data_IF_838052207867
#
_entry.id   IF_838052207867
#
_cell.length_a   1.000
_cell.length_b   1.000
_cell.length_c   1.000
_cell.angle_alpha   90.00
_cell.angle_beta   90.00
_cell.angle_gamma   90.00
#
_symmetry.space_group_name_H-M   'P 1'
#
loop_
_entity.id
_entity.type
_entity.pdbx_description
1 polymer ?
#
# COMPACT_ATOMS: atom_id res chain seq x y z
N UNK A 1 2.04 -7.16 -16.74
CA UNK A 1 3.77 -7.13 -17.26
C UNK A 1 5.13 -8.03 -17.16
N UNK A 2 4.32 -8.99 -15.94
CA UNK A 2 5.12 -10.40 -15.62
C UNK A 2 5.47 -11.23 -17.38
N UNK A 3 6.84 -11.51 -17.60
CA UNK A 3 7.31 -12.23 -18.66
C UNK A 3 7.52 -11.07 -19.97
N UNK A 4 7.29 -9.95 -19.77
CA UNK A 4 7.61 -9.23 -20.95
C UNK A 4 9.00 -8.83 -20.66
N UNK A 5 9.14 -8.02 -22.41
CA UNK A 5 10.81 -7.71 -22.11
C UNK A 5 10.91 -6.53 -20.96
N UNK A 6 11.83 -5.56 -20.58
CA UNK A 6 11.94 -4.37 -20.55
C UNK A 6 11.07 -3.39 -21.59
N UNK A 7 11.79 -3.53 -22.98
CA UNK A 7 11.21 -2.41 -23.62
C UNK A 7 9.54 -2.37 -23.97
N UNK A 8 8.83 -3.71 -24.30
CA UNK A 8 7.61 -3.71 -24.23
C UNK A 8 6.89 -3.09 -23.31
N UNK A 9 7.20 -3.33 -21.94
CA UNK A 9 6.61 -2.60 -20.42
C UNK A 9 7.14 -1.56 -20.37
N UNK A 10 8.03 -0.98 -20.77
CA UNK A 10 7.78 0.68 -20.68
C UNK A 10 6.93 1.08 -22.13
N UNK A 11 6.56 0.57 -23.54
CA UNK A 11 5.75 0.97 -24.53
C UNK A 11 4.40 0.61 -24.16
N UNK A 12 3.89 -0.27 -22.99
CA UNK A 12 2.75 -1.07 -23.40
C UNK A 12 2.19 -0.55 -22.03
N UNK A 13 2.93 -0.50 -20.37
CA UNK A 13 2.44 -0.14 -19.27
C UNK A 13 3.22 1.06 -18.61
N UNK A 14 4.60 1.39 -18.65
CA UNK A 14 4.71 2.32 -18.07
C UNK A 14 4.24 4.18 -19.19
N UNK A 15 3.83 3.49 -20.12
CA UNK A 15 3.25 4.89 -20.81
C UNK A 15 1.98 4.87 -20.78
N UNK A 16 0.84 3.65 -20.74
CA UNK A 16 -0.43 3.86 -20.17
C UNK A 16 -1.17 4.50 -19.06
N UNK A 17 -1.88 5.62 -19.65
CA UNK A 17 -2.41 6.39 -18.81
C UNK A 17 -3.22 5.51 -17.53
N UNK A 18 -2.94 5.72 -16.38
CA UNK A 18 -3.61 4.81 -15.24
C UNK A 18 -4.19 5.71 -13.85
N UNK A 19 -5.48 5.20 -13.16
CA UNK A 19 -5.81 5.76 -12.26
C UNK A 19 -5.25 5.64 -11.10
N UNK A 20 -5.04 7.05 -10.62
CA UNK A 20 -4.32 6.59 -9.13
C UNK A 20 -4.33 5.55 -8.01
N UNK A 21 -3.08 5.00 -8.43
CA UNK A 21 -3.15 3.81 -7.11
C UNK A 21 -3.41 3.68 -5.70
N UNK A 22 -3.78 2.95 -4.72
CA UNK A 22 -4.17 2.87 -3.71
C UNK A 22 -2.80 3.74 -2.74
N UNK A 23 -1.67 3.61 -3.53
CA UNK A 23 -0.47 4.32 -2.66
C UNK A 23 -0.45 5.56 -2.40
N UNK A 24 -0.85 6.27 -4.12
CA UNK A 24 -1.51 7.75 -3.98
C UNK A 24 -2.32 8.21 -2.48
N UNK A 25 -3.64 7.84 -2.31
CA UNK A 25 -4.34 7.51 -1.38
C UNK A 25 -3.40 7.33 -0.35
N UNK A 26 -3.03 6.68 0.10
CA UNK A 26 -1.83 6.43 1.29
C UNK A 26 -1.54 8.10 1.51
N UNK A 27 -0.41 8.36 0.24
CA UNK A 27 0.30 9.67 0.39
C UNK A 27 -0.80 10.61 0.95
N UNK A 28 -1.58 10.94 0.38
CA UNK A 28 -2.59 11.70 0.30
C UNK A 28 -3.39 11.61 2.22
N UNK A 29 -3.68 10.45 2.58
CA UNK A 29 -3.87 9.93 3.80
C UNK A 29 -3.06 10.76 4.97
N UNK A 30 -1.56 10.24 4.73
CA UNK A 30 -0.29 10.99 5.38
C UNK A 30 -0.47 12.56 5.38
N UNK A 31 -0.61 13.14 4.47
CA UNK A 31 -0.53 14.53 4.39
C UNK A 31 -1.74 15.33 5.16
N UNK A 32 -2.78 14.36 5.15
CA UNK A 32 -4.15 14.61 5.69
C UNK A 32 -3.74 14.65 7.30
N UNK A 33 -3.50 13.56 8.09
CA UNK A 33 -3.50 13.51 9.30
C UNK A 33 -2.65 13.89 9.81
N UNK A 34 -1.64 14.21 9.25
CA UNK A 34 0.21 15.16 9.49
C UNK A 34 -0.11 16.63 9.44
N UNK A 35 -1.66 16.92 8.74
CA UNK A 35 -1.83 18.64 8.47
C UNK A 35 -0.73 19.15 7.37
N UNK A 36 -0.04 18.07 6.51
CA UNK A 36 0.42 19.34 5.67
C UNK A 36 -0.04 19.40 4.30
N UNK A 37 -0.08 20.17 3.71
CA UNK A 37 -0.51 20.64 2.28
C UNK A 37 0.13 20.31 1.42
N UNK A 38 -0.36 19.51 0.22
CA UNK A 38 -0.16 18.85 -0.73
C UNK A 38 0.03 20.40 -1.91
N UNK A 39 1.45 20.21 -2.35
CA UNK A 39 2.12 20.91 -3.54
C UNK A 39 2.18 20.08 -4.60
N UNK A 40 2.29 19.02 -4.90
CA UNK A 40 1.84 18.46 -6.15
C UNK A 40 2.02 17.30 -5.36
N UNK A 41 1.72 15.88 -6.63
CA UNK A 41 1.53 14.81 -6.72
C UNK A 41 1.83 13.99 -7.73
N UNK A 42 2.61 12.59 -8.31
CA UNK A 42 2.45 12.27 -9.17
C UNK A 42 2.38 10.16 -8.93
N UNK A 43 2.84 9.91 -9.77
CA UNK A 43 2.92 8.39 -10.21
C UNK A 43 3.80 7.65 -11.53
N UNK A 44 4.13 6.83 -11.06
CA UNK A 44 4.77 6.36 -12.32
C UNK A 44 5.18 4.66 -12.65
N UNK A 45 4.57 3.98 -12.87
CA UNK A 45 4.80 2.01 -13.28
C UNK A 45 6.20 2.17 -13.43
N UNK A 46 6.53 1.68 -12.60
CA UNK A 46 8.06 0.69 -13.02
C UNK A 46 7.95 -0.81 -12.97
N UNK A 47 8.73 -1.62 -14.18
CA UNK A 47 9.41 -2.62 -14.35
C UNK A 47 9.77 -3.27 -13.03
N UNK A 48 9.70 -4.35 -12.33
CA UNK A 48 10.56 -5.16 -11.36
C UNK A 48 10.85 -6.37 -12.60
N UNK A 49 12.46 -6.30 -11.88
CA UNK A 49 13.08 -7.31 -12.69
C UNK A 49 14.52 -8.25 -12.05
N UNK A 50 14.62 -9.36 -12.41
CA UNK A 50 14.96 -10.03 -11.85
C UNK A 50 16.37 -10.41 -12.42
N UNK A 51 17.53 -11.15 -11.91
CA UNK A 51 18.59 -11.27 -12.39
C UNK A 51 18.72 -12.27 -12.65
N UNK A 52 18.00 -13.76 -12.50
CA UNK A 52 17.75 -15.27 -12.38
C UNK A 52 17.02 -15.35 -12.86
N UNK A 53 16.90 -16.60 -13.42
CA UNK A 53 15.40 -17.29 -13.83
C UNK A 53 14.46 -17.52 -12.61
N UNK A 54 13.13 -16.80 -12.59
CA UNK A 54 12.05 -17.33 -11.48
C UNK A 54 10.64 -18.21 -12.33
N UNK A 55 10.21 -18.94 -11.66
CA UNK A 55 8.91 -20.13 -12.04
C UNK A 55 8.02 -19.22 -12.01
N UNK A 56 6.78 -19.03 -12.54
CA UNK A 56 5.49 -18.49 -12.19
C UNK A 56 4.70 -19.39 -12.23
N UNK A 57 3.86 -19.57 -11.34
CA UNK A 57 3.07 -20.73 -10.95
C UNK A 57 1.03 -20.02 -12.02
N UNK A 58 1.35 -18.49 -11.65
CA UNK A 58 -0.24 -18.29 -12.37
C UNK A 58 0.08 -18.21 -14.33
N UNK A 59 1.42 -18.28 -14.19
CA UNK A 59 1.80 -17.63 -16.17
C UNK A 59 1.88 -19.38 -16.27
N UNK A 60 2.31 -20.38 -15.28
CA UNK A 60 2.80 -21.58 -15.87
C UNK A 60 3.79 -22.27 -16.42
N UNK A 61 5.08 -20.97 -16.21
CA UNK A 61 6.01 -21.04 -16.84
C UNK A 61 7.30 -20.26 -16.22
N UNK A 62 8.51 -20.35 -16.58
CA UNK A 62 9.72 -19.76 -15.83
C UNK A 62 9.66 -18.61 -17.29
N UNK A 63 9.88 -17.19 -15.32
CA UNK A 63 10.82 -15.84 -16.80
C UNK A 63 11.95 -16.21 -16.32
N UNK A 64 12.35 -15.78 -18.10
CA UNK A 64 13.75 -15.71 -17.63
C UNK A 64 14.59 -14.50 -17.12
N UNK A 65 15.78 -14.51 -16.39
CA UNK A 65 16.78 -13.31 -16.05
C UNK A 65 16.92 -11.84 -17.14
N UNK A 66 16.65 -11.08 -16.61
CA UNK A 66 16.19 -9.61 -17.03
C UNK A 66 14.93 -9.64 -18.19
N UNK A 67 13.81 -10.26 -17.79
CA UNK A 67 13.09 -10.34 -17.83
C UNK A 67 11.81 -9.58 -17.16
N UNK A 68 10.33 -8.98 -17.49
CA UNK A 68 9.56 -8.02 -16.00
C UNK A 68 9.52 -9.33 -15.58
N UNK A 69 9.53 -9.34 -14.26
CA UNK A 69 8.50 -10.23 -12.98
C UNK A 69 7.52 -9.68 -12.25
N UNK A 70 7.86 -8.74 -12.83
CA UNK A 70 6.63 -7.90 -11.55
C UNK A 70 6.72 -5.95 -12.04
N UNK A 71 5.65 -5.28 -11.05
CA UNK A 71 5.73 -4.04 -11.70
C UNK A 71 5.56 -3.48 -9.74
N UNK A 72 6.28 -2.17 -10.02
CA UNK A 72 5.89 -1.34 -8.74
C UNK A 72 5.02 0.40 -9.11
N UNK A 73 4.16 0.40 -8.09
CA UNK A 73 3.45 2.05 -8.44
C UNK A 73 4.58 2.64 -7.54
N UNK A 74 4.93 3.51 -8.16
CA UNK A 74 5.75 4.49 -7.29
C UNK A 74 4.89 5.96 -7.21
N UNK A 75 4.16 6.34 -6.15
CA UNK A 75 3.63 7.78 -6.20
C UNK A 75 4.69 8.35 -5.39
N UNK A 76 4.96 10.12 -5.71
CA UNK A 76 5.98 10.67 -5.46
C UNK A 76 5.02 11.79 -4.82
N UNK A 77 4.88 12.19 -3.44
CA UNK A 77 4.10 13.44 -3.22
C UNK A 77 4.75 14.47 -2.59
N UNK A 78 5.01 15.60 -2.94
CA UNK A 78 6.00 17.33 -2.35
C UNK A 78 4.42 17.74 -1.40
N UNK A 79 5.11 18.37 -0.19
CA UNK A 79 4.58 19.41 0.46
C UNK A 79 5.23 20.87 0.62
N UNK A 80 4.17 21.47 0.58
CA UNK A 80 4.72 23.35 1.12
C UNK A 80 5.36 23.38 2.09
N UNK A 81 5.51 22.32 3.01
CA UNK A 81 6.09 22.24 4.26
C UNK A 81 7.95 21.60 4.01
N UNK A 82 7.62 21.24 2.45
CA UNK A 82 9.06 20.74 2.13
C UNK A 82 9.65 19.31 2.69
N UNK A 83 8.18 19.04 3.00
CA UNK A 83 8.94 17.03 3.09
C UNK A 83 8.49 16.50 1.60
N UNK A 84 9.23 15.78 1.01
CA UNK A 84 9.05 14.44 0.23
C UNK A 84 8.26 13.73 0.65
N UNK A 85 7.47 12.51 0.07
CA UNK A 85 6.73 11.23 0.44
C UNK A 85 6.83 10.43 -0.93
N UNK A 86 7.70 9.28 -0.54
CA UNK A 86 7.84 8.58 -1.71
C UNK A 86 7.13 7.05 -1.46
N UNK A 87 5.88 6.53 -1.52
CA UNK A 87 5.45 5.41 -1.61
C UNK A 87 5.64 4.24 -2.77
N UNK A 88 5.81 3.24 -2.30
CA UNK A 88 5.85 2.50 -3.24
C UNK A 88 5.17 0.84 -3.04
N UNK A 89 4.42 0.60 -3.99
CA UNK A 89 4.13 -0.63 -3.83
C UNK A 89 4.14 -1.84 -4.92
N UNK A 90 4.81 -2.90 -4.63
CA UNK A 90 5.68 -3.64 -5.61
C UNK A 90 4.93 -5.05 -5.40
N UNK A 91 4.17 -5.55 -6.77
CA UNK A 91 3.20 -6.72 -7.51
C UNK A 91 4.11 -7.39 -7.91
N UNK A 92 5.08 -8.56 -7.70
CA UNK A 92 6.35 -9.22 -8.29
C UNK A 92 5.85 -10.87 -8.40
N UNK A 93 6.60 -11.95 -8.91
CA UNK A 93 6.27 -13.14 -8.67
C UNK A 93 7.75 -13.23 -7.84
N UNK A 94 6.96 -14.09 -6.55
CA UNK A 94 7.97 -13.84 -5.26
C UNK A 94 8.60 -15.60 -5.85
N UNK A 95 9.80 -15.34 -5.11
CA UNK A 95 10.91 -16.52 -5.02
C UNK A 95 10.32 -17.38 -3.52
N UNK A 96 11.12 -18.59 -3.87
CA UNK A 96 10.81 -19.33 -2.51
C UNK A 96 11.02 -18.44 -1.02
N UNK A 97 12.02 -17.62 -1.06
CA UNK A 97 11.96 -17.12 0.22
C UNK A 97 11.56 -15.71 0.43
N UNK A 98 11.04 -15.43 -0.65
CA UNK A 98 10.32 -14.11 -0.60
C UNK A 98 8.47 -14.30 0.07
N UNK A 99 8.55 -12.95 0.55
CA UNK A 99 6.94 -12.93 1.57
C UNK A 99 6.96 -11.38 1.27
N UNK A 100 5.28 -11.08 1.82
CA UNK A 100 5.20 -9.77 1.88
C UNK A 100 5.94 -9.05 3.12
N UNK A 101 6.07 -7.88 2.39
CA UNK A 101 6.95 -6.77 3.72
C UNK A 101 6.06 -5.30 3.35
N UNK A 102 6.73 -4.54 4.70
CA UNK A 102 6.33 -3.51 4.88
C UNK A 102 7.73 -2.60 5.54
N UNK A 103 8.24 -1.39 4.89
CA UNK A 103 9.36 -1.21 5.70
C UNK A 103 9.02 0.83 5.04
N UNK A 104 9.57 1.34 6.40
CA UNK A 104 9.49 2.97 6.12
C UNK A 104 10.70 3.25 6.72
N UNK A 105 10.98 4.42 5.57
CA UNK A 105 12.61 5.43 6.09
C UNK A 105 11.96 6.79 6.10
N UNK A 106 12.35 7.15 7.40
CA UNK A 106 12.23 8.74 7.48
C UNK A 106 13.44 9.18 7.55
N UNK A 107 13.64 9.64 6.92
CA UNK A 107 15.07 11.19 7.16
C UNK A 107 14.99 11.89 8.29
N UNK A 108 15.24 12.29 8.33
CA UNK A 108 15.35 13.78 9.88
C UNK A 108 16.10 13.12 10.89
N UNK A 109 15.92 14.09 12.31
CA UNK A 109 16.52 14.36 13.21
C UNK A 109 15.30 13.36 14.47
N UNK A 110 15.70 12.12 15.16
CA UNK A 110 16.51 11.14 14.22
C UNK A 110 16.36 10.53 12.93
N UNK A 111 17.08 9.81 12.12
CA UNK A 111 16.26 8.98 11.20
C UNK A 111 15.95 7.70 11.79
N UNK A 112 14.68 7.16 11.28
CA UNK A 112 14.11 5.95 11.46
C UNK A 112 13.88 5.12 10.82
N UNK A 113 13.51 3.98 10.85
CA UNK A 113 13.66 2.85 9.76
C UNK A 113 12.68 1.68 10.80
N UNK A 114 11.56 1.59 9.90
CA UNK A 114 10.37 0.83 10.37
C UNK A 114 10.17 -0.43 9.09
N UNK A 115 10.81 -2.04 9.70
CA UNK A 115 10.59 -3.23 8.86
C UNK A 115 9.39 -4.19 9.53
N UNK A 116 8.39 -4.25 8.61
CA UNK A 116 7.65 -5.49 8.87
C UNK A 116 8.16 -6.70 8.38
N UNK A 117 8.58 -7.72 8.42
CA UNK A 117 8.44 -9.04 7.56
C UNK A 117 7.70 -10.18 7.58
N UNK A 118 7.40 -10.65 6.64
CA UNK A 118 6.42 -11.65 6.15
C UNK A 118 5.09 -11.36 7.41
N UNK A 119 3.99 -10.45 6.87
CA UNK A 119 3.00 -9.90 7.88
C UNK A 119 2.14 -11.60 7.11
N UNK A 120 1.20 -11.59 7.87
CA UNK A 120 -0.32 -12.44 7.06
C UNK A 120 -1.10 -11.47 6.58
N UNK A 121 -0.76 -10.85 5.33
CA UNK A 121 -1.42 -9.96 4.33
C UNK A 121 -3.05 -10.03 4.51
N UNK A 122 -3.12 -11.20 4.37
CA UNK A 122 -4.59 -11.74 4.42
C UNK A 122 -5.19 -11.41 5.90
N UNK A 123 -4.87 -11.85 6.85
CA UNK A 123 -5.60 -12.17 8.41
C UNK A 123 -5.53 -10.51 8.84
N UNK A 124 -4.29 -9.70 8.77
CA UNK A 124 -4.21 -8.37 8.44
C UNK A 124 -5.57 -7.25 7.43
N UNK A 125 -5.65 -7.66 6.43
CA UNK A 125 -6.78 -7.35 5.94
C UNK A 125 -8.03 -7.78 6.29
N UNK A 126 -8.47 -9.13 6.97
CA UNK A 126 -9.57 -9.02 7.22
C UNK A 126 -9.72 -8.33 8.67
N UNK A 127 -8.85 -7.97 9.35
CA UNK A 127 -9.14 -7.68 10.92
C UNK A 127 -9.58 -6.25 10.51
N UNK A 128 -8.53 -5.71 9.85
CA UNK A 128 -8.87 -3.96 9.81
C UNK A 128 -10.13 -4.14 9.16
N UNK A 129 -11.01 -4.59 7.74
CA UNK A 129 -11.75 -4.49 7.73
C UNK A 129 -13.09 -4.78 8.80
N UNK A 130 -12.72 -5.80 9.79
CA UNK A 130 -13.82 -6.06 10.65
C UNK A 130 -13.87 -4.98 11.70
N UNK A 131 -12.56 -4.61 12.74
CA UNK A 131 -12.92 -4.10 13.33
C UNK A 131 -12.88 -2.48 13.04
N UNK A 132 -13.40 -1.97 11.66
CA UNK A 132 -13.89 -0.77 11.05
C UNK A 132 -15.46 -1.19 11.59
N UNK A 133 -16.35 -2.15 11.60
CA UNK A 133 -17.14 -2.08 11.76
C UNK A 133 -18.14 -1.10 12.58
N UNK A 134 -17.31 -1.05 14.01
CA UNK A 134 -18.06 -0.28 14.97
C UNK A 134 -18.13 1.34 14.17
N UNK A 135 -16.48 1.59 13.70
CA UNK A 135 -16.16 2.95 13.93
C UNK A 135 -17.44 3.77 12.42
N UNK A 136 -17.33 2.24 11.65
CA UNK A 136 -18.25 3.07 10.45
C UNK A 136 -19.78 3.00 10.85
N UNK A 137 -20.74 2.71 11.85
CA UNK A 137 -21.40 2.32 11.77
C UNK A 137 -22.00 3.63 12.68
N UNK A 138 -20.78 4.22 13.48
CA UNK A 138 -21.32 5.45 14.60
C UNK A 138 -20.61 6.94 13.20
N UNK A 139 -20.19 6.40 11.94
CA UNK A 139 -19.99 7.72 11.32
C UNK A 139 -21.34 7.96 11.05
N UNK A 140 -21.05 9.87 10.50
CA UNK A 140 -22.21 10.58 9.85
C UNK A 140 -22.46 9.86 8.40
N UNK A 141 -23.59 9.69 7.98
CA UNK A 141 -23.96 9.10 6.85
C UNK A 141 -23.15 9.86 6.07
N UNK A 142 -22.92 9.08 4.60
CA UNK A 142 -21.93 10.20 3.02
C UNK A 142 -20.40 8.95 3.30
N UNK A 143 -20.17 9.78 2.10
CA UNK A 143 -18.66 9.13 2.11
C UNK A 143 -17.56 9.94 2.99
N UNK A 144 -16.73 9.21 3.47
CA UNK A 144 -16.30 9.16 4.72
C UNK A 144 -14.49 8.57 4.52
N UNK A 145 -13.74 9.07 4.60
CA UNK A 145 -12.53 8.84 3.88
C UNK A 145 -11.60 7.94 5.54
N UNK A 146 -11.05 7.37 5.12
CA UNK A 146 -10.40 6.29 6.40
C UNK A 146 -9.40 7.78 7.97
N UNK A 147 -9.26 8.32 7.24
CA UNK A 147 -8.21 9.38 7.96
C UNK A 147 -9.17 10.16 8.68
N UNK A 148 -10.52 9.95 8.37
CA UNK A 148 -11.37 10.76 9.26
C UNK A 148 -12.57 9.81 10.17
N UNK A 149 -12.23 8.70 10.23
CA UNK A 149 -12.56 7.72 11.23
C UNK A 149 -11.95 7.92 12.54
N UNK A 150 -12.59 8.29 13.55
CA UNK A 150 -11.77 7.41 14.85
C UNK A 150 -10.76 6.20 13.97
N UNK A 151 -9.39 6.23 14.92
CA UNK A 151 -8.30 5.50 14.90
C UNK A 151 -8.64 4.02 14.82
N UNK A 152 -8.47 3.45 14.30
CA UNK A 152 -8.41 2.09 14.47
C UNK A 152 -8.05 1.05 15.53
N UNK A 153 -8.77 0.75 16.29
CA UNK A 153 -8.42 -0.35 17.79
C UNK A 153 -8.61 -1.80 17.19
N UNK A 154 -7.93 -2.71 18.20
CA UNK A 154 -7.79 -4.22 18.05
C UNK A 154 -8.92 -3.94 19.13
N UNK A 155 -10.63 -4.49 18.80
CA UNK A 155 -11.38 -5.01 19.96
C UNK A 155 -10.93 -6.25 20.66
N UNK A 156 -11.27 -6.30 21.96
CA UNK A 156 -10.71 -7.32 23.33
C UNK A 156 -12.12 -8.08 23.56
N UNK A 157 -12.89 -7.41 23.46
CA UNK A 157 -14.34 -8.53 23.51
C UNK A 157 -14.55 -8.39 22.18
N UNK A 158 -15.83 -9.61 21.78
CA UNK A 158 -16.61 -10.04 20.69
C UNK A 158 -17.14 -8.86 19.96
N UNK A 159 -17.49 -8.54 18.91
CA UNK A 159 -17.72 -7.80 18.08
C UNK A 159 -19.08 -7.13 18.38
N UNK A 160 -19.97 -7.97 18.85
CA UNK A 160 -21.76 -7.98 18.91
C UNK A 160 -21.31 -6.56 20.32
N UNK A 161 -20.49 -6.38 20.95
CA UNK A 161 -20.52 -6.11 22.26
C UNK A 161 -19.72 -4.33 22.16
N UNK A 162 -19.47 -4.32 20.92
CA UNK A 162 -18.99 -2.81 20.38
C UNK A 162 -20.41 -2.41 19.35
N UNK A 163 -20.87 -3.07 18.80
CA UNK A 163 -22.16 -2.36 18.06
C UNK A 163 -23.46 -2.57 18.53
N UNK A 164 -24.11 -3.16 19.82
CA UNK A 164 -24.92 -3.09 20.42
C UNK A 164 -25.28 -2.04 22.29
N UNK A 165 -23.53 -1.49 21.84
CA UNK A 165 -23.47 -0.61 23.24
C UNK A 165 -22.65 0.18 22.99
N UNK A 166 -22.97 1.36 23.04
CA UNK A 166 -22.39 2.73 22.08
C UNK A 166 -21.63 3.15 22.94
N UNK A 167 -21.65 2.73 24.09
CA UNK A 167 -21.04 3.21 25.39
C UNK A 167 -19.58 2.34 25.55
N UNK A 168 -19.48 1.75 24.42
CA UNK A 168 -18.28 1.04 24.73
C UNK A 168 -16.95 1.78 24.41
N UNK A 169 -16.57 2.44 24.92
CA UNK A 169 -15.06 3.54 24.14
C UNK A 169 -14.14 2.16 23.87
N UNK A 170 -13.71 2.37 22.90
CA UNK A 170 -12.52 1.55 22.19
C UNK A 170 -11.24 2.58 22.33
#
# INVERSE_FOLDING_TARGET
>A
GAGYTKERFDAEIATAESFPSYMWNAAEAICSKMHWTIKDISQKSVPYILDEDVYSETLGRTIPAGEVTGMSAVTTLHTHQGIEIEVECIGKVYREDDGDMCDWEITGEPNLVFSVHKPDTVAHTCATIVNRIPTVLDAEPGFVTSEKLRELAYPIYPLHTYVENPFFEI
#
